data_IF_862904939399
#
_entry.id   IF_862904939399
#
_cell.length_a   1.000
_cell.length_b   1.000
_cell.length_c   1.000
_cell.angle_alpha   90.00
_cell.angle_beta   90.00
_cell.angle_gamma   90.00
#
_symmetry.space_group_name_H-M   'P 1'
#
loop_
_entity.id
_entity.type
_entity.pdbx_description
1 polymer ?
#
# COMPACT_ATOMS: atom_id res chain seq x y z
N UNK A 1 27.26 -24.42 -3.81
CA UNK A 1 25.74 -25.19 -3.76
C UNK A 1 25.19 -24.00 -3.45
N UNK A 2 25.13 -22.26 -3.31
CA UNK A 2 24.63 -21.28 -3.10
C UNK A 2 24.41 -20.41 -4.46
N UNK A 3 25.62 -21.13 -5.67
CA UNK A 3 25.69 -20.18 -6.44
C UNK A 3 25.05 -21.54 -7.65
N UNK A 4 24.94 -22.50 -7.56
CA UNK A 4 23.85 -24.10 -8.31
C UNK A 4 22.64 -23.69 -8.10
N UNK A 5 22.25 -23.21 -6.88
CA UNK A 5 20.43 -22.94 -6.37
C UNK A 5 20.30 -21.38 -6.93
N UNK A 6 21.05 -20.64 -6.92
CA UNK A 6 20.82 -19.05 -7.31
C UNK A 6 20.42 -19.67 -8.66
N UNK A 7 21.97 -19.90 -9.60
CA UNK A 7 21.39 -20.48 -11.18
C UNK A 7 20.00 -21.16 -11.65
N UNK A 8 19.52 -22.14 -11.04
CA UNK A 8 18.99 -23.17 -11.20
C UNK A 8 17.48 -22.32 -10.67
N UNK A 9 17.37 -21.61 -9.57
CA UNK A 9 16.39 -20.53 -8.83
C UNK A 9 16.27 -19.47 -10.09
N UNK A 10 17.36 -18.69 -10.52
CA UNK A 10 17.11 -17.79 -11.44
C UNK A 10 16.26 -18.25 -12.57
N UNK A 11 16.33 -19.24 -13.60
CA UNK A 11 15.73 -19.37 -14.18
C UNK A 11 13.87 -19.88 -13.84
N UNK A 12 13.12 -19.54 -13.30
CA UNK A 12 11.85 -19.54 -12.64
C UNK A 12 11.71 -18.17 -12.41
N UNK A 13 12.83 -17.92 -11.58
CA UNK A 13 12.48 -16.16 -10.56
C UNK A 13 12.68 -15.02 -11.74
N UNK A 14 13.66 -14.81 -12.58
CA UNK A 14 13.64 -14.14 -13.32
C UNK A 14 12.32 -14.01 -14.04
N UNK A 15 11.54 -14.70 -14.72
CA UNK A 15 10.42 -14.96 -15.42
C UNK A 15 9.20 -14.71 -14.66
N UNK A 16 9.12 -14.93 -13.64
CA UNK A 16 8.12 -14.85 -12.32
C UNK A 16 8.14 -13.26 -11.92
N UNK A 17 9.37 -12.55 -11.93
CA UNK A 17 9.40 -11.33 -11.42
C UNK A 17 9.02 -10.16 -12.47
N UNK A 18 9.91 -10.62 -14.03
CA UNK A 18 9.03 -10.05 -15.08
C UNK A 18 7.90 -9.47 -14.79
N UNK A 19 6.99 -11.52 -14.70
CA UNK A 19 5.84 -11.36 -15.11
C UNK A 19 4.73 -10.38 -14.13
N UNK A 20 5.41 -10.17 -12.89
CA UNK A 20 4.79 -10.15 -11.52
C UNK A 20 4.59 -8.04 -12.19
N UNK A 21 5.80 -7.60 -12.42
CA UNK A 21 6.37 -6.49 -12.65
C UNK A 21 5.18 -5.66 -14.00
N UNK A 22 5.22 -6.77 -14.78
CA UNK A 22 4.11 -6.46 -16.21
C UNK A 22 2.54 -6.70 -15.61
N UNK A 23 2.23 -7.57 -14.80
CA UNK A 23 1.03 -7.59 -14.57
C UNK A 23 0.22 -7.05 -13.22
N UNK A 24 1.18 -6.76 -12.03
CA UNK A 24 0.98 -5.61 -10.88
C UNK A 24 0.40 -4.57 -11.10
N UNK A 25 0.35 -3.56 -12.63
CA UNK A 25 -0.21 -2.65 -13.16
C UNK A 25 -1.37 -3.03 -13.52
N UNK A 26 -1.68 -4.01 -14.16
CA UNK A 26 -3.10 -4.63 -14.39
C UNK A 26 -4.24 -4.96 -13.76
N UNK A 27 -3.73 -5.87 -12.24
CA UNK A 27 -4.37 -6.49 -11.90
C UNK A 27 -4.82 -5.11 -10.59
N UNK A 28 -3.81 -3.88 -10.24
CA UNK A 28 -4.94 -2.83 -10.31
C UNK A 28 -5.60 -2.20 -10.48
N UNK A 29 -5.46 -2.17 -11.88
CA UNK A 29 -6.81 -1.76 -12.55
C UNK A 29 -7.99 -2.39 -12.63
N UNK A 30 -8.18 -3.99 -12.50
CA UNK A 30 -8.95 -4.75 -12.55
C UNK A 30 -9.50 -4.62 -11.16
N UNK A 31 -8.59 -3.91 -9.72
CA UNK A 31 -9.13 -4.10 -8.78
C UNK A 31 -9.96 -2.78 -8.43
N UNK A 32 -9.30 -1.47 -9.12
CA UNK A 32 -10.07 -0.26 -9.19
C UNK A 32 -11.40 -0.66 -9.97
N UNK A 33 -12.02 -0.91 -10.89
CA UNK A 33 -12.66 -1.37 -11.32
C UNK A 33 -13.69 -2.48 -10.42
N UNK A 34 -13.45 -3.19 -10.04
CA UNK A 34 -14.06 -3.63 -9.02
C UNK A 34 -14.74 -3.41 -7.80
N UNK A 35 -13.73 -2.17 -7.63
CA UNK A 35 -14.29 -1.52 -6.22
C UNK A 35 -15.23 -0.65 -6.82
N UNK A 36 -15.11 0.26 -7.50
CA UNK A 36 -16.46 1.46 -8.15
C UNK A 36 -17.57 0.46 -8.94
N UNK A 37 -17.52 -0.65 -9.12
CA UNK A 37 -18.30 -1.44 -9.33
C UNK A 37 -19.31 -2.08 -7.82
N UNK A 38 -18.14 -1.78 -7.03
CA UNK A 38 -18.94 -2.32 -5.73
C UNK A 38 -19.48 -1.21 -4.85
N UNK A 39 -18.92 0.04 -5.17
CA UNK A 39 -19.39 1.56 -4.55
C UNK A 39 -21.06 1.25 -4.45
N UNK A 40 -21.78 1.09 -5.17
CA UNK A 40 -23.30 1.50 -5.00
C UNK A 40 -24.08 0.29 -3.82
N UNK A 41 -23.77 -1.23 -4.28
CA UNK A 41 -24.19 -2.06 -3.56
C UNK A 41 -23.64 -2.01 -1.81
N UNK A 42 -22.40 -1.67 -2.27
CA UNK A 42 -21.69 -1.64 -0.46
C UNK A 42 -22.81 -0.26 0.31
N UNK A 43 -23.03 0.80 -0.62
CA UNK A 43 -24.10 1.59 0.03
C UNK A 43 -25.35 1.72 0.13
N UNK A 44 -25.52 0.47 -0.38
CA UNK A 44 -27.59 0.79 -0.23
C UNK A 44 -27.55 -0.54 0.86
N UNK A 45 -26.74 -1.45 1.08
CA UNK A 45 -26.44 -2.35 1.94
C UNK A 45 -26.32 -1.81 3.57
N UNK A 46 -25.36 -0.89 3.13
CA UNK A 46 -24.89 0.03 4.33
C UNK A 46 -26.08 1.32 4.83
N UNK A 47 -27.02 0.97 3.96
CA UNK A 47 -28.26 2.25 4.28
C UNK A 47 -27.75 3.87 4.25
N UNK A 48 -26.60 4.26 3.51
CA UNK A 48 -25.57 5.34 3.18
C UNK A 48 -25.12 5.60 4.39
N UNK A 49 -24.86 4.61 5.91
CA UNK A 49 -24.15 5.35 6.83
C UNK A 49 -22.96 5.84 6.86
N UNK A 50 -22.55 7.19 7.42
CA UNK A 50 -21.66 8.28 7.47
C UNK A 50 -20.34 7.59 7.54
N UNK A 51 -20.62 6.24 8.14
CA UNK A 51 -19.38 5.13 8.73
C UNK A 51 -18.71 4.41 7.15
N UNK A 52 -20.07 3.82 6.67
CA UNK A 52 -19.60 2.95 6.01
C UNK A 52 -19.15 4.09 4.30
N UNK A 53 -20.02 5.25 4.32
CA UNK A 53 -19.35 6.49 3.34
C UNK A 53 -17.76 6.63 3.56
N UNK A 54 -17.06 6.55 4.93
CA UNK A 54 -16.31 6.89 5.09
C UNK A 54 -14.65 5.83 4.57
N UNK A 55 -15.49 4.60 5.19
CA UNK A 55 -14.24 3.64 5.07
C UNK A 55 -14.20 3.27 3.53
N UNK A 56 -15.31 3.16 2.52
CA UNK A 56 -15.32 3.18 0.89
C UNK A 56 -14.58 4.88 0.54
N UNK A 57 -14.58 5.66 1.10
CA UNK A 57 -13.79 6.64 0.41
C UNK A 57 -12.17 6.64 0.88
N UNK A 58 -11.92 6.11 1.81
CA UNK A 58 -10.67 5.47 2.25
C UNK A 58 -9.87 4.75 1.92
N UNK A 59 -10.93 3.39 1.22
CA UNK A 59 -10.70 2.21 0.77
C UNK A 59 -9.96 2.86 -0.95
N UNK A 60 -10.82 3.54 -1.29
CA UNK A 60 -10.90 3.90 -2.89
C UNK A 60 -9.29 5.04 -2.95
N UNK A 61 -8.83 5.63 -1.99
CA UNK A 61 -7.67 6.56 -1.79
C UNK A 61 -6.82 5.61 -1.59
N UNK A 62 -6.80 4.24 -1.02
CA UNK A 62 -5.20 3.57 -0.72
C UNK A 62 -5.05 3.00 -1.88
N UNK A 63 -6.32 2.54 -2.56
CA UNK A 63 -6.47 1.51 -3.76
C UNK A 63 -5.41 2.53 -4.57
N UNK A 64 -5.94 3.78 -4.96
CA UNK A 64 -5.79 4.99 -5.66
C UNK A 64 -4.20 5.14 -6.00
N UNK A 65 -4.11 5.38 -4.47
CA UNK A 65 -2.33 5.84 -4.39
C UNK A 65 -1.52 4.83 -4.45
N UNK A 66 -2.14 3.35 -4.61
CA UNK A 66 -0.77 2.18 -4.51
C UNK A 66 -0.29 2.53 -6.18
N UNK A 67 -0.83 3.04 -7.07
CA UNK A 67 -0.13 3.26 -8.57
C UNK A 67 0.69 4.17 -8.19
N UNK A 68 1.02 5.38 -7.27
CA UNK A 68 2.02 6.23 -7.27
C UNK A 68 3.42 5.72 -6.70
N UNK A 69 2.95 4.31 -5.67
CA UNK A 69 4.17 3.56 -5.29
C UNK A 69 4.29 2.69 -6.85
N UNK A 70 3.74 2.46 -7.68
CA UNK A 70 3.88 1.23 -9.25
C UNK A 70 5.27 2.35 -9.92
N UNK A 71 4.70 3.77 -9.48
CA UNK A 71 5.67 4.57 -10.63
C UNK A 71 6.28 5.14 -10.01
N UNK A 72 7.24 4.69 -9.03
CA UNK A 72 8.07 4.93 -8.28
C UNK A 72 9.57 4.01 -7.75
N UNK A 73 8.90 2.70 -7.93
CA UNK A 73 9.45 1.97 -7.99
C UNK A 73 10.12 1.82 -9.52
N UNK A 74 9.12 1.67 -10.33
CA UNK A 74 9.73 1.97 -12.14
C UNK A 74 10.62 3.42 -12.10
N UNK A 75 10.86 4.57 -11.33
CA UNK A 75 11.55 5.28 -10.99
C UNK A 75 12.72 5.14 -11.07
N UNK A 76 12.71 4.49 -9.32
CA UNK A 76 13.92 4.24 -8.84
C UNK A 76 14.75 3.08 -9.86
N UNK A 77 14.06 1.51 -11.10
CA UNK A 77 14.55 1.15 -11.49
C UNK A 77 15.21 1.74 -12.73
N UNK A 78 14.51 3.01 -13.02
CA UNK A 78 15.25 3.72 -14.17
C UNK A 78 16.44 4.59 -14.31
N UNK A 79 16.13 5.36 -13.02
CA UNK A 79 17.08 6.49 -12.37
C UNK A 79 18.23 6.65 -12.11
N UNK A 80 17.96 5.25 -11.07
CA UNK A 80 18.58 5.26 -9.92
C UNK A 80 20.10 4.31 -10.14
N UNK A 81 19.54 3.31 -10.84
CA UNK A 81 20.63 2.41 -11.29
C UNK A 81 21.32 3.21 -12.47
N UNK A 82 20.86 3.73 -13.38
CA UNK A 82 21.60 4.12 -14.39
C UNK A 82 22.57 5.99 -13.89
N UNK A 83 22.04 6.04 -12.82
CA UNK A 83 22.90 6.97 -11.66
C UNK A 83 24.23 6.26 -11.02
N UNK A 84 23.82 5.13 -10.69
CA UNK A 84 25.05 4.53 -9.45
C UNK A 84 25.82 3.28 -10.55
N UNK A 85 25.05 3.21 -11.67
CA UNK A 85 26.16 1.90 -11.88
C UNK A 85 26.57 2.79 -13.74
N UNK A 86 25.91 3.79 -14.00
CA UNK A 86 26.43 4.78 -15.14
C UNK A 86 26.09 4.18 -16.35
N UNK A 87 25.24 5.13 -17.07
CA UNK A 87 24.94 5.01 -18.60
C UNK A 87 26.05 5.28 -19.51
N UNK A 88 26.25 4.17 -20.46
CA UNK A 88 27.09 4.21 -21.49
C UNK A 88 27.74 3.10 -21.71
N UNK A 89 27.90 2.20 -23.30
CA UNK A 89 28.77 1.67 -24.12
C UNK A 89 29.84 1.98 -23.67
N UNK A 90 31.04 1.53 -22.76
CA UNK A 90 32.13 1.83 -22.65
C UNK A 90 32.83 1.23 -21.48
N UNK A 91 34.38 0.99 -21.49
CA UNK A 91 34.97 -0.16 -21.06
C UNK A 91 34.47 -0.07 -18.37
N UNK A 92 34.29 0.13 -18.37
CA UNK A 92 33.27 0.08 -17.24
C UNK A 92 32.31 -0.11 -16.88
N UNK A 93 31.13 -0.50 -18.09
CA UNK A 93 29.46 -0.78 -17.32
C UNK A 93 29.61 -2.14 -17.06
N UNK A 94 29.25 -2.50 -16.29
CA UNK A 94 29.24 -4.20 -16.16
C UNK A 94 27.91 -5.22 -17.03
N UNK A 95 27.18 -3.93 -18.06
CA UNK A 95 25.87 -4.47 -18.55
C UNK A 95 26.57 -4.94 -20.27
N UNK A 96 27.67 -4.90 -20.71
CA UNK A 96 28.23 -4.82 -22.21
C UNK A 96 29.44 -5.18 -21.58
N UNK A 97 29.85 -6.23 -21.48
CA UNK A 97 31.20 -7.01 -21.18
C UNK A 97 30.65 -8.77 -21.67
N UNK A 98 30.82 -8.59 -22.75
CA UNK A 98 31.22 -9.90 -23.19
C UNK A 98 32.22 -10.86 -23.18
N UNK A 99 32.52 -10.73 -21.94
CA UNK A 99 33.76 -11.92 -21.59
C UNK A 99 33.06 -12.96 -20.29
N UNK A 100 33.27 -14.03 -21.37
CA UNK A 100 32.89 -15.32 -20.58
C UNK A 100 33.24 -16.16 -19.17
N UNK A 101 34.01 -15.55 -18.39
CA UNK A 101 34.91 -15.59 -17.24
C UNK A 101 34.85 -14.33 -16.52
N UNK A 102 34.27 -13.41 -16.51
CA UNK A 102 33.78 -12.26 -15.52
C UNK A 102 32.30 -12.39 -15.89
N UNK A 103 31.67 -12.82 -16.46
CA UNK A 103 30.23 -12.79 -16.60
C UNK A 103 29.89 -13.50 -15.18
N UNK A 104 30.36 -14.69 -14.87
CA UNK A 104 30.30 -15.49 -13.99
C UNK A 104 29.66 -14.78 -12.28
N UNK A 105 30.80 -13.94 -12.17
CA UNK A 105 31.17 -12.95 -10.94
C UNK A 105 30.09 -12.15 -11.05
N UNK A 106 29.48 -11.34 -11.97
CA UNK A 106 28.54 -10.04 -11.84
C UNK A 106 26.78 -10.82 -12.38
N UNK A 107 26.78 -12.40 -12.73
CA UNK A 107 25.53 -13.06 -12.30
C UNK A 107 25.06 -12.75 -11.09
N UNK A 108 25.67 -12.94 -10.09
CA UNK A 108 24.85 -12.88 -8.93
C UNK A 108 24.30 -11.24 -8.95
N UNK A 109 25.46 -10.13 -8.71
CA UNK A 109 25.26 -8.86 -8.99
C UNK A 109 23.87 -8.40 -9.19
N UNK A 110 23.49 -8.72 -10.77
CA UNK A 110 22.61 -8.60 -11.65
C UNK A 110 21.49 -9.43 -11.08
N UNK A 111 21.56 -10.45 -10.90
CA UNK A 111 20.69 -11.64 -10.07
C UNK A 111 19.51 -10.65 -9.35
N UNK A 112 20.66 -10.77 -8.17
CA UNK A 112 20.29 -9.50 -6.94
C UNK A 112 19.66 -8.34 -7.35
N UNK A 113 19.97 -7.98 -7.96
CA UNK A 113 19.75 -6.63 -8.46
C UNK A 113 17.98 -6.81 -9.14
N UNK A 114 17.64 -7.83 -10.32
CA UNK A 114 16.84 -7.77 -10.46
C UNK A 114 15.12 -8.21 -9.51
N UNK A 115 16.12 -9.00 -8.67
CA UNK A 115 15.51 -9.54 -7.31
C UNK A 115 14.99 -8.00 -6.45
N UNK A 116 15.77 -7.33 -6.32
CA UNK A 116 15.41 -6.15 -5.51
C UNK A 116 14.61 -5.66 -5.86
N UNK A 117 14.51 -4.82 -7.71
CA UNK A 117 13.87 -4.77 -8.58
C UNK A 117 12.37 -5.00 -8.74
N UNK A 118 12.09 -5.95 -8.48
CA UNK A 118 10.95 -6.82 -8.62
C UNK A 118 10.24 -6.66 -7.12
N UNK A 119 11.36 -7.24 -5.91
CA UNK A 119 11.04 -6.75 -4.63
C UNK A 119 9.89 -5.68 -4.13
N UNK A 120 10.52 -4.66 -4.82
CA UNK A 120 9.76 -3.16 -4.99
C UNK A 120 8.41 -3.02 -5.17
N UNK A 121 8.05 -3.69 -5.99
CA UNK A 121 6.68 -3.63 -6.83
C UNK A 121 5.70 -4.52 -5.80
N UNK A 122 6.37 -5.13 -5.03
CA UNK A 122 5.32 -5.86 -3.66
C UNK A 122 5.49 -5.13 -2.64
N UNK A 123 6.73 -4.50 -2.40
CA UNK A 123 7.03 -4.16 -0.53
C UNK A 123 6.44 -2.63 -0.98
N UNK A 124 6.66 -1.57 -1.78
CA UNK A 124 5.99 -0.44 -1.57
C UNK A 124 4.31 -0.97 -1.22
N UNK A 125 3.91 -1.17 -2.41
CA UNK A 125 2.90 -1.07 -2.08
C UNK A 125 2.30 -1.79 -1.06
N UNK A 126 2.60 -2.87 -0.41
CA UNK A 126 2.47 -3.39 0.63
C UNK A 126 2.99 -3.03 1.70
N UNK A 127 3.81 -2.06 1.92
CA UNK A 127 4.03 -1.08 3.13
C UNK A 127 2.79 0.15 2.75
N UNK A 128 2.53 0.59 2.13
CA UNK A 128 1.51 1.68 2.11
C UNK A 128 0.09 0.61 2.43
N UNK A 129 -0.19 -0.08 2.00
CA UNK A 129 -1.68 -0.88 2.38
C UNK A 129 -1.83 -1.54 4.04
N UNK A 130 -0.96 -1.79 4.12
CA UNK A 130 -0.68 -2.35 5.71
C UNK A 130 -0.67 -1.26 6.59
N UNK A 131 0.40 -0.32 6.10
CA UNK A 131 0.11 1.19 7.26
C UNK A 131 -1.16 1.83 7.50
N UNK A 132 -1.77 1.84 6.00
CA UNK A 132 -3.26 2.21 6.64
C UNK A 132 -4.30 1.67 6.82
N UNK A 133 -3.78 0.13 6.96
CA UNK A 133 -4.63 -0.52 7.69
C UNK A 133 -4.84 -0.59 9.51
N UNK A 134 -3.37 -0.25 9.65
CA UNK A 134 -3.14 0.24 10.78
C UNK A 134 -3.73 0.93 11.42
N UNK A 135 -3.33 2.39 10.32
CA UNK A 135 -4.10 3.48 10.62
C UNK A 135 -5.68 3.77 10.98
N UNK A 136 -6.28 2.94 9.61
CA UNK A 136 -7.62 2.91 9.99
C UNK A 136 -8.33 1.88 11.55
N UNK A 137 -7.42 1.10 11.68
CA UNK A 137 -7.85 0.44 13.06
C UNK A 137 -7.87 1.23 14.14
N UNK A 138 -6.89 2.13 14.15
CA UNK A 138 -6.80 3.28 15.13
C UNK A 138 -7.52 4.48 15.23
N UNK A 139 -7.84 4.87 13.95
CA UNK A 139 -9.02 5.60 13.73
C UNK A 139 -10.72 5.99 14.35
N UNK A 140 -10.83 3.87 13.70
CA UNK A 140 -12.01 3.07 14.48
C UNK A 140 -11.96 3.43 15.89
N UNK A 141 -11.01 3.05 16.90
CA UNK A 141 -10.89 2.98 18.21
C UNK A 141 -11.18 4.45 19.00
N UNK A 142 -10.41 5.41 17.75
CA UNK A 142 -10.34 6.83 18.38
C UNK A 142 -12.03 7.44 18.35
N UNK A 143 -12.55 7.06 17.44
CA UNK A 143 -13.80 7.58 16.97
C UNK A 143 -15.07 6.67 17.86
N UNK A 144 -14.66 5.62 18.58
CA UNK A 144 -15.67 4.64 19.67
C UNK A 144 -15.44 5.44 20.33
N UNK A 145 -14.28 5.85 20.88
CA UNK A 145 -13.97 6.59 22.15
C UNK A 145 -14.58 7.87 22.26
N UNK A 146 -14.29 8.67 21.40
CA UNK A 146 -15.56 10.19 21.17
C UNK A 146 -16.64 10.00 21.16
N UNK A 147 -17.31 9.33 20.56
CA UNK A 147 -18.92 8.88 20.81
C UNK A 147 -19.47 8.53 22.26
N UNK A 148 -18.47 7.27 22.73
CA UNK A 148 -18.65 7.56 24.73
C UNK A 148 -18.32 8.64 25.03
N UNK A 149 -17.57 8.96 25.21
CA UNK A 149 -17.05 10.49 25.35
C UNK A 149 -18.09 11.67 25.58
N UNK A 150 -18.55 12.11 24.15
CA UNK A 150 -19.26 12.69 23.80
C UNK A 150 -21.22 12.35 24.43
N UNK A 151 -21.10 11.33 24.25
CA UNK A 151 -22.50 10.63 25.06
C UNK A 151 -22.39 11.06 26.40
N UNK A 152 -21.29 10.33 27.52
CA UNK A 152 -21.16 10.67 28.49
C UNK A 152 -21.48 12.16 29.00
N UNK A 153 -20.72 12.92 28.30
CA UNK A 153 -21.13 14.56 28.35
C UNK A 153 -22.39 15.39 27.95
N UNK A 154 -23.16 14.34 26.67
CA UNK A 154 -24.58 14.66 26.27
C UNK A 154 -25.31 13.60 27.78
N UNK A 155 -25.12 12.91 28.33
CA UNK A 155 -25.81 12.69 29.35
C UNK A 155 -25.66 13.37 30.64
N UNK A 156 -24.39 14.20 31.36
CA UNK A 156 -24.53 15.04 31.96
C UNK A 156 -24.70 16.20 31.84
N UNK A 157 -24.64 16.63 30.92
CA UNK A 157 -25.24 17.71 30.58
C UNK A 157 -26.86 17.61 30.61
N UNK A 158 -27.48 16.57 30.28
CA UNK A 158 -29.31 16.43 30.41
C UNK A 158 -28.73 16.27 32.02
N UNK A 159 -28.59 15.55 32.57
CA UNK A 159 -28.81 15.39 33.98
C UNK A 159 -28.68 16.85 34.57
N UNK A 160 -27.62 17.61 34.12
CA UNK A 160 -27.37 19.08 34.82
C UNK A 160 -28.92 20.41 34.30
N UNK A 161 -29.37 19.84 33.10
CA UNK A 161 -30.24 20.55 33.11
C UNK A 161 -31.35 20.16 33.33
N UNK A 162 -31.88 18.82 33.38
CA UNK A 162 -32.97 18.27 34.79
C UNK A 162 -33.26 18.87 35.60
N UNK A 163 -31.35 18.56 36.64
CA UNK A 163 -31.65 19.65 38.20
C UNK A 163 -32.14 20.17 37.29
N UNK A 164 -31.23 21.67 36.80
CA UNK A 164 -31.66 23.01 36.57
C UNK A 164 -33.56 23.21 36.71
N UNK A 165 -33.85 22.38 35.64
CA UNK A 165 -35.28 22.63 35.53
C UNK A 165 -36.04 21.97 36.68
N UNK A 166 -35.51 20.97 37.33
CA UNK A 166 -35.92 20.55 38.70
C UNK A 166 -36.09 21.87 40.00
N UNK A 167 -34.88 22.58 39.65
CA UNK A 167 -34.78 23.91 40.22
C UNK A 167 -35.90 25.34 39.99
N UNK A 168 -35.90 25.37 38.88
CA UNK A 168 -37.12 26.09 37.83
C UNK A 168 -37.96 25.67 38.02
N UNK A 169 -39.02 24.23 38.23
CA UNK A 169 -40.32 23.89 38.35
C UNK A 169 -40.50 24.23 40.07
N UNK A 170 -39.19 24.46 41.07
CA UNK A 170 -39.71 24.45 42.73
C UNK A 170 -40.05 23.18 42.75
N UNK A 171 -38.72 22.28 42.49
CA UNK A 171 -39.40 20.57 43.08
C UNK A 171 -38.16 20.06 44.15
N UNK A 172 -37.42 21.45 44.96
CA UNK A 172 -36.81 20.93 45.72
C UNK A 172 -37.33 21.37 46.96
#
# INVERSE_FOLDING_TARGET
AATAGQAAGSLVMYPAMDSVRQAAPMVMAFLKMALIICIPFVLVIGMFDLKVVMTITFAAFALIFVDFWFQLARWVDSTILDALYGNGIGSNVPHSNFDPVFGASNAQGDLLLDFVMGAMFIALPGFWVVALGWSGMQLGSLMTGLTIGTNGAKDAGGKGADVAMGIAKGRI
#
